data_IF_953426970252
#
_entry.id   IF_953426970252
#
_cell.length_a   1.000
_cell.length_b   1.000
_cell.length_c   1.000
_cell.angle_alpha   90.00
_cell.angle_beta   90.00
_cell.angle_gamma   90.00
#
_symmetry.space_group_name_H-M   'P 1'
#
loop_
_entity.id
_entity.type
_entity.pdbx_description
1 polymer ?
#
# COMPACT_ATOMS: atom_id res chain seq x y z
N UNK A 1 19.75 2.77 -0.03
CA UNK A 1 20.80 2.38 1.13
C UNK A 1 21.78 0.71 0.37
N UNK A 2 22.66 0.96 1.81
CA UNK A 2 23.62 -0.43 1.21
C UNK A 2 23.30 -1.61 2.24
N UNK A 3 23.37 -2.73 1.23
CA UNK A 3 23.24 -3.99 1.88
C UNK A 3 23.19 -4.46 3.10
N UNK A 4 24.18 -3.54 3.88
CA UNK A 4 24.78 -3.79 5.34
C UNK A 4 23.48 -2.86 5.88
N UNK A 5 23.09 -1.52 5.56
CA UNK A 5 22.36 -0.72 6.22
C UNK A 5 20.85 -1.83 6.03
N UNK A 6 20.84 -2.34 4.75
CA UNK A 6 19.55 -3.72 5.36
C UNK A 6 19.15 -4.58 5.73
N UNK A 7 20.57 -4.80 6.18
CA UNK A 7 21.04 -5.82 7.31
C UNK A 7 20.26 -5.79 8.57
N UNK A 8 21.00 -4.40 8.92
CA UNK A 8 20.98 -3.53 10.45
C UNK A 8 19.44 -3.82 10.52
N UNK A 9 18.72 -3.09 9.27
CA UNK A 9 17.09 -2.59 9.34
C UNK A 9 16.28 -4.33 9.96
N UNK A 10 16.60 -4.92 8.87
CA UNK A 10 16.30 -6.48 9.30
C UNK A 10 16.84 -7.22 10.63
N UNK A 11 17.88 -7.00 11.22
CA UNK A 11 18.03 -7.59 12.84
C UNK A 11 17.39 -6.68 13.77
N UNK A 12 16.83 -5.10 13.52
CA UNK A 12 16.18 -4.80 14.63
C UNK A 12 15.03 -5.11 14.03
N UNK A 13 14.68 -5.55 13.47
CA UNK A 13 12.92 -6.03 13.21
C UNK A 13 13.27 -7.40 13.84
N UNK A 14 14.06 -8.11 14.01
CA UNK A 14 14.17 -9.69 14.12
C UNK A 14 14.40 -9.30 16.27
N UNK A 15 14.91 -8.73 16.69
CA UNK A 15 14.85 -7.15 18.10
C UNK A 15 13.43 -7.47 18.57
N UNK A 16 12.43 -6.41 17.78
CA UNK A 16 11.57 -6.58 18.31
C UNK A 16 10.48 -7.66 17.97
N UNK A 17 10.61 -8.37 17.05
CA UNK A 17 9.72 -9.44 16.62
C UNK A 17 10.03 -10.73 16.58
N UNK A 18 9.69 -11.58 17.91
CA UNK A 18 10.82 -12.70 18.03
C UNK A 18 10.71 -14.02 17.04
N UNK A 19 9.75 -14.28 16.66
CA UNK A 19 9.33 -14.65 15.13
C UNK A 19 9.92 -13.94 13.70
N UNK A 20 10.40 -13.03 13.72
CA UNK A 20 11.13 -12.61 12.21
C UNK A 20 12.35 -13.61 12.18
N UNK A 21 12.44 -14.55 11.58
CA UNK A 21 13.86 -14.93 11.05
C UNK A 21 13.88 -14.00 9.99
N UNK A 22 15.58 -13.99 10.00
CA UNK A 22 16.25 -13.05 8.79
C UNK A 22 17.19 -14.51 8.08
N UNK A 23 16.89 -14.12 6.63
CA UNK A 23 17.91 -15.61 6.05
C UNK A 23 18.72 -14.49 4.46
N UNK A 24 19.32 -15.00 3.76
CA UNK A 24 20.57 -13.99 2.69
C UNK A 24 19.10 -13.79 1.59
N UNK A 25 18.29 -14.70 1.39
CA UNK A 25 17.34 -14.72 0.49
C UNK A 25 16.20 -13.53 0.42
N UNK A 26 15.90 -13.41 2.06
CA UNK A 26 15.31 -12.41 2.49
C UNK A 26 16.06 -10.77 2.34
N UNK A 27 17.50 -10.55 2.89
CA UNK A 27 17.93 -9.65 2.84
C UNK A 27 18.24 -9.30 1.29
N UNK A 28 18.30 -10.14 0.43
CA UNK A 28 18.00 -9.57 -1.10
C UNK A 28 17.34 -9.63 -1.65
N UNK A 29 15.88 -9.94 -1.13
CA UNK A 29 14.71 -9.17 -1.91
C UNK A 29 14.64 -7.91 -1.32
N UNK A 30 15.00 -7.48 0.03
CA UNK A 30 14.62 -6.37 0.80
C UNK A 30 15.34 -5.41 0.44
N UNK A 31 16.58 -5.66 0.14
CA UNK A 31 18.05 -4.40 -0.74
C UNK A 31 17.15 -4.03 -1.63
N UNK A 32 16.72 -4.97 -2.63
CA UNK A 32 16.58 -4.94 -3.81
C UNK A 32 15.24 -3.52 -3.67
N UNK A 33 14.44 -4.12 -3.04
CA UNK A 33 13.51 -2.56 -3.13
C UNK A 33 13.83 -1.84 -1.99
N UNK A 34 14.69 -1.60 -0.96
CA UNK A 34 15.04 -0.48 -0.16
C UNK A 34 16.07 0.20 -0.54
N UNK A 35 16.78 0.10 -1.85
CA UNK A 35 18.14 0.46 -2.21
C UNK A 35 17.74 1.94 -2.76
N UNK A 36 17.07 2.40 -3.43
CA UNK A 36 16.53 3.69 -3.82
C UNK A 36 16.22 4.36 -2.43
N UNK A 37 16.05 4.02 -0.71
CA UNK A 37 15.62 4.67 -0.08
C UNK A 37 16.64 5.08 1.07
N UNK A 38 16.69 6.09 2.08
CA UNK A 38 17.45 6.23 2.97
C UNK A 38 17.18 5.42 4.00
N UNK A 39 18.80 4.92 4.67
CA UNK A 39 18.65 4.19 6.12
C UNK A 39 18.26 5.27 6.99
N UNK A 40 17.98 6.13 7.14
CA UNK A 40 17.52 6.82 8.49
C UNK A 40 15.69 7.16 8.14
N UNK A 41 15.46 7.21 7.00
CA UNK A 41 14.19 7.37 6.65
C UNK A 41 13.29 5.88 6.92
N UNK A 42 14.14 4.86 6.81
CA UNK A 42 13.36 3.50 6.78
C UNK A 42 13.53 3.40 8.11
N UNK A 43 14.69 3.70 8.73
CA UNK A 43 14.38 3.08 10.50
C UNK A 43 13.38 3.67 11.65
N UNK A 44 13.50 5.01 10.42
CA UNK A 44 12.26 6.07 11.42
C UNK A 44 10.91 5.16 11.44
N UNK A 45 10.49 5.07 10.09
CA UNK A 45 9.75 4.36 9.66
C UNK A 45 8.99 3.24 10.70
N UNK A 46 10.38 2.29 10.58
CA UNK A 46 10.74 1.22 11.46
C UNK A 46 10.13 1.42 13.07
N UNK A 47 10.84 2.00 13.38
CA UNK A 47 10.36 2.92 14.84
C UNK A 47 9.31 3.20 15.35
N UNK A 48 8.24 3.80 14.15
CA UNK A 48 6.91 4.42 14.32
C UNK A 48 5.96 3.08 14.06
N UNK A 49 6.43 2.54 13.18
CA UNK A 49 5.26 0.90 13.15
C UNK A 49 5.69 0.44 14.43
N UNK A 50 6.64 0.05 14.83
CA UNK A 50 6.55 -1.27 15.77
C UNK A 50 5.78 -1.08 17.42
N UNK A 51 5.91 0.68 17.37
CA UNK A 51 4.98 1.70 18.13
C UNK A 51 3.35 0.86 18.60
N UNK A 52 2.95 0.48 16.97
CA UNK A 52 1.57 0.88 16.63
C UNK A 52 1.26 -0.70 16.11
N UNK A 53 1.96 -1.50 15.76
CA UNK A 53 2.09 -2.73 15.68
C UNK A 53 2.26 -3.94 15.89
N UNK A 54 1.53 -4.58 16.46
CA UNK A 54 2.01 -6.13 17.38
C UNK A 54 2.55 -7.27 16.11
N UNK A 55 2.50 -7.17 14.83
CA UNK A 55 2.60 -8.03 14.22
C UNK A 55 4.43 -7.26 12.96
N UNK A 56 5.03 -8.13 12.97
CA UNK A 56 6.25 -7.74 11.72
C UNK A 56 5.78 -6.46 10.96
N UNK A 57 6.46 -5.81 10.43
CA UNK A 57 6.18 -5.21 9.16
C UNK A 57 6.54 -5.58 7.82
N UNK A 58 5.83 -5.32 7.00
CA UNK A 58 6.03 -5.39 5.25
C UNK A 58 7.19 -4.52 4.73
N UNK A 59 7.99 -4.81 3.66
CA UNK A 59 8.48 -3.79 3.27
C UNK A 59 7.52 -2.66 2.72
N UNK A 60 6.42 -2.69 2.13
CA UNK A 60 5.85 -2.14 1.85
C UNK A 60 5.30 -0.88 3.46
N UNK A 61 5.30 -1.19 4.11
CA UNK A 61 4.53 -0.11 5.68
C UNK A 61 6.09 0.26 5.92
N UNK A 62 7.46 -0.30 5.15
CA UNK A 62 8.52 0.45 6.09
C UNK A 62 8.75 2.25 4.85
N UNK A 63 8.31 1.52 3.78
CA UNK A 63 8.41 2.52 2.29
C UNK A 63 6.92 3.65 1.91
N UNK A 64 6.08 3.33 3.12
CA UNK A 64 5.10 4.37 3.19
C UNK A 64 5.54 5.49 3.93
N UNK A 65 5.66 6.75 3.39
CA UNK A 65 6.20 7.41 4.27
C UNK A 65 4.78 7.55 5.20
N UNK A 66 4.98 7.70 6.35
CA UNK A 66 4.08 8.28 7.23
C UNK A 66 3.14 9.23 7.03
N UNK A 67 1.80 9.11 5.93
CA UNK A 67 0.78 10.14 5.92
C UNK A 67 -0.05 10.03 7.07
N UNK A 68 0.74 10.52 8.02
CA UNK A 68 -0.03 10.83 9.43
C UNK A 68 -1.32 12.12 8.91
N UNK A 69 -1.01 12.49 7.62
CA UNK A 69 -1.89 12.98 7.50
C UNK A 69 -2.39 12.42 6.30
N UNK A 70 -3.63 11.87 5.67
CA UNK A 70 -4.12 11.47 4.31
C UNK A 70 -3.79 9.94 3.32
N UNK A 71 -4.53 9.27 4.83
CA UNK A 71 -5.48 8.75 3.68
C UNK A 71 -6.80 9.60 3.70
N UNK A 72 -6.85 10.23 3.00
CA UNK A 72 -8.25 10.89 1.99
C UNK A 72 -8.45 9.73 1.85
N UNK A 73 -9.61 9.20 1.80
CA UNK A 73 -10.75 8.80 0.61
C UNK A 73 -10.84 9.06 -0.46
N UNK A 74 -10.56 8.52 -1.64
CA UNK A 74 -10.66 8.89 -2.80
C UNK A 74 -11.79 9.25 -2.38
N UNK A 75 -12.15 10.44 -2.27
CA UNK A 75 -13.83 11.61 -2.45
C UNK A 75 -13.72 11.02 -3.77
N UNK A 76 -14.26 10.08 -4.45
CA UNK A 76 -15.11 9.98 -5.84
C UNK A 76 -16.19 11.10 -5.45
N UNK A 77 -15.74 12.35 -6.42
CA UNK A 77 -17.50 12.92 -6.41
C UNK A 77 -17.82 12.57 -6.99
N UNK A 78 -19.34 12.01 -6.77
CA UNK A 78 -19.90 11.65 -7.35
C UNK A 78 -21.20 12.40 -7.86
N UNK A 79 -19.85 12.81 -9.50
CA UNK A 79 -20.82 13.69 -10.87
C UNK A 79 -21.91 12.87 -11.09
N UNK A 80 -23.32 13.03 -10.91
CA UNK A 80 -24.28 12.66 -11.67
C UNK A 80 -24.03 12.25 -13.10
N UNK A 81 -24.54 11.33 -13.51
CA UNK A 81 -24.14 11.23 -15.26
C UNK A 81 -25.00 11.87 -15.89
N UNK A 82 -24.57 12.52 -17.06
CA UNK A 82 -25.64 13.23 -18.17
C UNK A 82 -26.89 12.77 -18.32
N UNK A 83 -27.51 13.40 -18.13
CA UNK A 83 -29.17 12.76 -18.81
C UNK A 83 -29.21 12.03 -19.68
N UNK A 84 -28.32 12.68 -21.34
CA UNK A 84 -28.43 12.07 -21.97
C UNK A 84 -27.68 10.71 -22.20
N UNK A 85 -26.62 10.45 -21.01
CA UNK A 85 -25.84 8.84 -20.94
C UNK A 85 -26.38 8.35 -20.59
N UNK A 86 -27.36 8.57 -19.38
CA UNK A 86 -28.36 7.86 -19.04
C UNK A 86 -29.48 7.14 -19.84
N UNK A 87 -30.13 8.37 -20.93
CA UNK A 87 -31.31 7.43 -21.57
C UNK A 87 -30.06 6.81 -22.58
N UNK A 88 -29.22 7.35 -23.29
CA UNK A 88 -28.49 5.92 -23.94
C UNK A 88 -28.53 4.90 -23.39
N UNK A 89 -27.88 4.49 -22.28
CA UNK A 89 -27.74 3.33 -21.60
C UNK A 89 -28.87 2.35 -21.21
N UNK A 90 -29.85 3.43 -20.48
CA UNK A 90 -31.14 2.18 -20.40
C UNK A 90 -31.50 2.05 -21.85
N UNK A 91 -31.54 2.81 -22.57
CA UNK A 91 -31.90 2.61 -24.29
C UNK A 91 -30.91 1.17 -24.73
N UNK A 92 -30.15 1.12 -24.43
CA UNK A 92 -29.27 0.14 -24.78
C UNK A 92 -29.47 -1.42 -23.94
N UNK A 93 -29.65 -1.06 -22.92
CA UNK A 93 -30.26 -1.94 -21.24
C UNK A 93 -31.80 -2.45 -21.95
N UNK A 94 -32.50 -1.70 -22.64
CA UNK A 94 -33.81 -1.97 -22.92
C UNK A 94 -34.09 -2.95 -24.01
N UNK A 95 -32.54 -2.34 -25.62
CA UNK A 95 -32.79 -3.56 -26.27
C UNK A 95 -32.36 -5.21 -25.86
N UNK A 96 -31.22 -5.15 -25.22
CA UNK A 96 -30.68 -6.65 -24.41
C UNK A 96 -31.53 -7.06 -23.69
N UNK A 97 -32.32 -6.52 -23.08
CA UNK A 97 -33.68 -7.07 -22.04
C UNK A 97 -35.12 -7.22 -22.61
N UNK A 98 -34.57 -6.96 -24.35
CA UNK A 98 -36.01 -6.80 -24.54
C UNK A 98 -37.00 -6.30 -24.62
N UNK A 99 -37.24 -5.49 -23.88
CA UNK A 99 -38.01 -4.34 -22.68
C UNK A 99 -38.75 -3.54 -23.96
N UNK A 100 -40.23 -3.65 -24.35
CA UNK A 100 -41.04 -2.95 -24.92
C UNK A 100 -41.27 -1.85 -24.45
N UNK A 101 -41.14 -0.55 -24.89
CA UNK A 101 -42.26 0.57 -24.55
C UNK A 101 -43.37 0.58 -24.73
N UNK A 102 -44.60 0.28 -24.10
CA UNK A 102 -46.29 0.79 -24.42
C UNK A 102 -45.63 2.50 -24.37
#
# INVERSE_FOLDING_TARGET
>A
MTKRETFEILKLIGEYYGQFTVDQQKLDAWHEALKTYSFQQIKQNLVCFVTQSPAPPKVSDLVKQNLAGEQQPLEFEWEPAVEQDIQEELQRLRQILRIRMN
#
